data_IF_989476484662
#
_entry.id   IF_989476484662
#
_cell.length_a   1.000
_cell.length_b   1.000
_cell.length_c   1.000
_cell.angle_alpha   90.00
_cell.angle_beta   90.00
_cell.angle_gamma   90.00
#
_symmetry.space_group_name_H-M   'P 1'
#
loop_
_entity.id
_entity.type
_entity.pdbx_description
1 polymer ?
#
# COMPACT_ATOMS: atom_id res chain seq x y z
N UNK A 1 27.15 -4.02 -6.34
CA UNK A 1 26.15 -3.67 -6.80
C UNK A 1 25.44 -3.00 -5.51
N UNK A 2 25.39 -1.91 -5.52
CA UNK A 2 24.34 -0.61 -4.17
C UNK A 2 22.93 -0.91 -4.84
N UNK A 3 22.16 -1.64 -4.24
CA UNK A 3 20.40 -1.68 -4.07
C UNK A 3 19.89 -0.42 -4.05
N UNK A 4 20.50 1.07 -4.38
CA UNK A 4 20.02 2.06 -4.10
C UNK A 4 18.60 2.30 -4.25
N UNK A 5 17.94 1.96 -5.70
CA UNK A 5 16.58 1.96 -5.49
C UNK A 5 15.77 1.62 -4.59
N UNK A 6 15.97 -0.19 -4.76
CA UNK A 6 15.60 -0.84 -3.85
C UNK A 6 15.70 0.05 -1.98
N UNK A 7 16.36 0.46 -1.56
CA UNK A 7 16.53 1.12 -0.21
C UNK A 7 15.54 2.89 -0.61
N UNK A 8 15.36 3.11 -1.80
CA UNK A 8 14.76 4.56 -1.93
C UNK A 8 13.32 3.94 -1.85
N UNK A 9 13.20 3.31 -2.56
CA UNK A 9 11.93 2.85 -2.64
C UNK A 9 11.59 2.56 -0.80
N UNK A 10 12.04 1.43 -0.22
CA UNK A 10 11.45 0.92 1.08
C UNK A 10 11.65 2.09 1.88
N UNK A 11 12.70 3.09 1.96
CA UNK A 11 12.16 4.45 2.91
C UNK A 11 11.40 5.33 2.78
N UNK A 12 10.69 5.61 0.94
CA UNK A 12 10.01 6.45 0.66
C UNK A 12 8.36 5.97 0.97
N UNK A 13 8.36 4.43 0.65
CA UNK A 13 7.18 3.48 0.79
C UNK A 13 6.95 3.35 2.65
N UNK A 14 7.85 3.31 3.23
CA UNK A 14 7.85 3.52 4.87
C UNK A 14 7.28 4.54 5.11
N UNK A 15 7.80 6.00 4.53
CA UNK A 15 7.61 7.31 5.30
C UNK A 15 5.89 7.60 4.75
N UNK A 16 5.66 7.46 3.28
CA UNK A 16 4.28 7.46 2.79
C UNK A 16 3.30 6.39 3.89
N UNK A 17 3.66 5.04 3.72
CA UNK A 17 2.59 4.22 4.33
C UNK A 17 2.72 5.26 6.01
N UNK A 18 3.36 5.60 7.19
CA UNK A 18 3.17 5.81 8.05
C UNK A 18 2.38 7.34 7.71
N UNK A 19 2.26 8.12 6.91
CA UNK A 19 1.58 9.23 6.98
C UNK A 19 -0.05 8.96 6.57
N UNK A 20 -0.18 7.92 5.70
CA UNK A 20 -1.32 7.84 5.40
C UNK A 20 -2.21 6.96 6.50
N UNK A 21 -1.13 5.92 6.56
CA UNK A 21 -1.87 5.41 8.00
C UNK A 21 -1.95 6.02 9.24
N UNK A 22 -1.75 7.27 9.61
CA UNK A 22 -1.86 8.17 10.34
C UNK A 22 -2.98 8.19 9.87
N UNK A 23 -3.23 9.41 8.89
CA UNK A 23 -4.57 9.65 7.93
C UNK A 23 -5.74 8.37 8.31
N UNK A 24 -5.29 7.52 7.88
CA UNK A 24 -6.30 6.44 8.04
C UNK A 24 -6.72 6.32 9.87
N UNK A 25 -6.19 6.22 10.88
CA UNK A 25 -7.01 6.06 11.86
C UNK A 25 -8.20 7.40 12.08
N UNK A 26 -8.01 8.61 10.81
CA UNK A 26 -9.42 9.36 11.34
C UNK A 26 -10.83 8.66 10.22
N UNK A 27 -10.17 7.75 9.44
CA UNK A 27 -10.97 6.55 8.73
C UNK A 27 -11.28 5.51 9.37
N UNK A 28 -10.94 4.99 10.83
CA UNK A 28 -11.44 3.97 11.19
C UNK A 28 -12.39 3.51 11.65
N UNK A 29 -13.25 4.08 11.86
CA UNK A 29 -14.86 3.99 11.67
C UNK A 29 -15.59 3.50 10.44
N UNK A 30 -14.94 4.18 9.18
CA UNK A 30 -15.40 3.83 7.57
C UNK A 30 -14.68 2.69 7.26
N UNK A 31 -13.14 1.85 7.78
CA UNK A 31 -13.07 0.78 7.55
C UNK A 31 -13.48 -0.06 8.80
N UNK A 32 -14.43 0.35 9.96
CA UNK A 32 -15.26 -0.92 10.64
C UNK A 32 -16.39 -1.14 9.85
N UNK A 33 -16.88 0.03 9.52
CA UNK A 33 -18.81 -0.42 8.86
C UNK A 33 -18.34 -0.82 7.50
N UNK A 34 -16.72 -0.80 6.70
CA UNK A 34 -16.67 -1.66 5.03
C UNK A 34 -16.79 -3.11 5.49
N UNK A 35 -15.89 -3.42 7.00
CA UNK A 35 -15.50 -4.35 7.03
C UNK A 35 -16.87 -5.60 7.78
N UNK A 36 -17.62 -5.00 8.34
CA UNK A 36 -19.28 -5.24 8.72
C UNK A 36 -19.93 -5.49 7.66
N UNK A 37 -20.13 -4.36 6.56
CA UNK A 37 -20.82 -4.56 5.12
C UNK A 37 -20.30 -6.41 4.64
N UNK A 38 -18.87 -6.00 4.14
CA UNK A 38 -18.42 -7.36 3.84
C UNK A 38 -18.94 -8.73 4.51
N UNK A 39 -18.58 -8.37 6.09
CA UNK A 39 -19.33 -9.67 5.98
C UNK A 39 -20.57 -10.16 6.02
N UNK A 40 -21.24 -8.92 6.29
CA UNK A 40 -22.69 -9.25 6.08
C UNK A 40 -22.90 -9.69 4.83
N UNK A 41 -22.39 -9.04 3.59
CA UNK A 41 -22.78 -9.69 2.37
C UNK A 41 -22.19 -11.19 1.56
N UNK A 42 -21.14 -10.62 2.27
CA UNK A 42 -20.33 -12.10 2.02
C UNK A 42 -21.02 -13.28 2.84
N UNK A 43 -21.73 -13.03 3.96
CA UNK A 43 -22.07 -14.43 4.79
C UNK A 43 -23.80 -14.83 4.55
N UNK A 44 -24.55 -13.94 3.86
CA UNK A 44 -25.50 -13.89 2.93
C UNK A 44 -25.43 -14.86 1.80
N UNK A 45 -24.18 -14.36 0.95
CA UNK A 45 -24.73 -15.46 -0.16
C UNK A 45 -23.43 -16.77 0.05
N UNK A 46 -23.75 -17.11 1.34
CA UNK A 46 -22.89 -18.23 1.65
C UNK A 46 -24.61 -19.09 2.85
N UNK A 47 -25.76 -18.17 2.86
CA UNK A 47 -27.09 -18.48 3.90
C UNK A 47 -26.35 -18.76 5.11
N UNK A 48 -24.97 -18.19 5.40
CA UNK A 48 -25.20 -17.96 7.16
C UNK A 48 -25.89 -17.69 7.88
N UNK A 49 -26.28 -18.44 8.76
CA UNK A 49 -27.27 -17.67 9.71
C UNK A 49 -27.02 -16.22 10.64
N UNK A 50 -27.87 -15.68 10.74
CA UNK A 50 -28.33 -14.20 11.79
C UNK A 50 -27.73 -14.16 12.62
N UNK A 51 -27.47 -15.18 13.53
CA UNK A 51 -26.25 -15.70 14.26
C UNK A 51 -25.70 -15.73 15.17
N UNK A 52 -25.01 -16.38 13.57
CA UNK A 52 -23.53 -16.40 13.22
C UNK A 52 -23.01 -15.21 12.58
N UNK A 53 -23.95 -14.63 11.81
CA UNK A 53 -23.25 -13.18 11.40
C UNK A 53 -23.71 -12.41 11.89
N UNK A 54 -24.16 -12.18 13.74
CA UNK A 54 -23.94 -11.22 14.32
C UNK A 54 -22.92 -11.17 15.70
N UNK A 55 -22.08 -12.40 15.74
CA UNK A 55 -21.44 -13.09 16.84
C UNK A 55 -19.82 -12.41 15.67
N UNK A 56 -19.92 -12.40 14.41
CA UNK A 56 -18.84 -12.01 13.85
C UNK A 56 -18.75 -10.82 13.49
N UNK A 57 -20.02 -9.65 13.60
CA UNK A 57 -19.89 -8.30 13.50
C UNK A 57 -19.52 -8.08 14.90
N UNK A 58 -20.40 -8.40 16.16
CA UNK A 58 -19.66 -8.25 17.50
C UNK A 58 -17.70 -8.51 17.50
N UNK A 59 -17.22 -9.21 16.94
CA UNK A 59 -16.23 -9.63 16.72
C UNK A 59 -15.07 -8.59 15.86
N UNK A 60 -16.01 -7.98 15.02
CA UNK A 60 -15.31 -7.03 14.52
C UNK A 60 -14.78 -5.70 15.66
N UNK A 61 -16.01 -5.19 15.95
CA UNK A 61 -16.23 -4.21 16.70
C UNK A 61 -15.09 -4.14 17.56
N UNK A 62 -14.88 -5.10 18.13
CA UNK A 62 -13.90 -5.41 19.36
C UNK A 62 -12.19 -5.42 18.73
N UNK A 63 -12.48 -5.85 17.39
CA UNK A 63 -11.10 -6.33 17.22
C UNK A 63 -10.55 -4.74 16.32
N UNK A 64 -11.71 -4.04 15.91
CA UNK A 64 -11.17 -2.40 15.17
C UNK A 64 -10.53 -1.74 16.04
N UNK A 65 -10.94 -2.02 17.65
CA UNK A 65 -10.50 -0.77 18.65
C UNK A 65 -8.96 -1.12 18.61
N UNK A 66 -8.60 -2.12 18.42
CA UNK A 66 -7.23 -2.09 18.83
C UNK A 66 -6.44 -2.40 17.32
N UNK A 67 -6.85 -2.61 16.59
CA UNK A 67 -6.78 -2.14 14.41
C UNK A 67 -6.28 -0.44 14.40
N UNK A 68 -7.16 0.27 15.00
CA UNK A 68 -6.99 1.32 14.39
C UNK A 68 -5.43 2.08 15.50
N UNK A 69 -4.88 1.27 16.09
CA UNK A 69 -3.39 1.72 16.37
C UNK A 69 -2.62 1.03 15.89
N UNK A 70 -2.80 0.19 14.98
CA UNK A 70 -2.32 -0.38 14.15
C UNK A 70 -2.12 -0.46 12.59
N UNK A 71 -2.88 0.65 12.30
CA UNK A 71 -2.97 1.12 11.27
C UNK A 71 -1.20 2.08 10.73
N UNK A 72 -1.23 3.14 11.47
CA UNK A 72 0.22 3.37 10.89
C UNK A 72 1.25 2.54 10.85
N UNK A 73 1.17 1.58 11.58
CA UNK A 73 2.47 0.19 11.70
C UNK A 73 1.90 -0.42 10.49
N UNK A 74 0.92 -1.25 10.11
CA UNK A 74 0.45 -1.72 9.11
C UNK A 74 1.02 -0.70 7.71
N UNK A 75 0.52 0.06 8.17
CA UNK A 75 1.06 1.40 6.77
C UNK A 75 2.56 1.29 6.56
N UNK A 76 3.40 1.24 7.40
CA UNK A 76 4.93 1.23 7.10
C UNK A 76 5.16 0.18 6.61
N UNK A 77 4.91 -1.20 6.84
CA UNK A 77 5.60 -2.52 6.14
C UNK A 77 4.78 -2.53 5.48
N UNK A 78 3.40 -2.04 4.93
CA UNK A 78 2.77 -2.07 3.34
C UNK A 78 3.62 -1.65 2.61
N UNK A 79 4.00 -0.45 2.71
CA UNK A 79 4.69 0.92 2.14
C UNK A 79 6.24 0.54 1.40
N UNK A 80 6.57 0.00 2.64
CA UNK A 80 7.70 -0.64 2.61
C UNK A 80 8.37 -2.00 1.56
N UNK A 81 6.89 -2.54 1.59
CA UNK A 81 6.63 -4.22 0.79
C UNK A 81 6.57 -3.66 -0.69
N UNK A 82 5.73 -2.75 -0.80
CA UNK A 82 5.47 -1.59 -2.17
C UNK A 82 7.22 -1.18 -2.87
N UNK A 83 7.81 -0.58 -1.63
CA UNK A 83 8.95 0.12 -1.73
C UNK A 83 10.18 -1.04 -2.72
N UNK A 84 10.06 -2.22 -2.19
CA UNK A 84 10.86 -3.44 -2.48
C UNK A 84 10.55 -3.60 -4.04
N UNK A 85 9.35 -4.02 -3.83
CA UNK A 85 8.74 -4.45 -5.45
C UNK A 85 8.96 -3.21 -6.33
N UNK A 86 8.65 -1.85 -6.44
CA UNK A 86 9.23 -0.99 -7.30
C UNK A 86 10.93 -0.48 -7.30
N UNK A 87 11.02 -0.08 -6.30
CA UNK A 87 12.39 -0.34 -5.81
C UNK A 87 13.34 -1.40 -6.75
N UNK A 88 13.46 -2.85 -6.18
CA UNK A 88 13.64 -3.67 -7.55
C UNK A 88 13.79 -3.94 -8.52
N UNK A 89 12.03 -3.51 -9.77
CA UNK A 89 12.19 -3.55 -10.72
C UNK A 89 12.93 -2.19 -11.42
N UNK A 90 12.54 -1.29 -10.39
CA UNK A 90 13.72 0.19 -11.34
C UNK A 90 15.21 -0.08 -10.84
N UNK A 91 15.68 -0.83 -10.53
CA UNK A 91 17.04 -1.36 -9.75
C UNK A 91 17.28 -2.71 -11.61
N UNK A 92 16.51 -3.42 -11.46
CA UNK A 92 16.71 -4.00 -12.72
C UNK A 92 16.77 -3.21 -14.33
N UNK A 93 15.78 -2.28 -14.44
CA UNK A 93 15.84 -1.55 -15.76
C UNK A 93 17.02 -0.71 -15.56
N UNK A 94 17.38 0.28 -14.11
CA UNK A 94 18.64 0.71 -14.62
C UNK A 94 19.58 0.10 -14.59
N UNK A 95 20.01 -0.82 -14.00
CA UNK A 95 21.42 -1.71 -13.77
C UNK A 95 21.32 -2.43 -14.96
N UNK A 96 20.60 -3.26 -15.30
CA UNK A 96 20.83 -4.61 -16.22
C UNK A 96 20.23 -3.83 -17.52
N UNK A 97 18.85 -2.86 -17.65
CA UNK A 97 18.57 -2.65 -19.36
C UNK A 97 19.27 -1.53 -19.24
N UNK A 98 20.11 -0.41 -18.73
CA UNK A 98 20.68 0.56 -18.68
C UNK A 98 19.63 1.71 -19.20
N UNK A 99 18.81 1.56 -18.76
CA UNK A 99 18.17 2.26 -18.90
C UNK A 99 17.93 3.84 -17.69
N UNK A 100 17.81 5.24 -17.97
CA UNK A 100 17.90 6.22 -17.18
C UNK A 100 17.13 6.02 -15.99
N UNK A 101 17.61 6.80 -15.10
CA UNK A 101 16.89 6.30 -13.53
C UNK A 101 15.31 6.65 -13.68
N UNK A 102 15.06 7.88 -14.10
CA UNK A 102 13.74 8.67 -13.76
C UNK A 102 12.93 7.33 -14.99
N UNK A 103 13.47 7.18 -16.14
CA UNK A 103 12.49 6.39 -17.25
C UNK A 103 12.59 4.92 -16.45
N UNK A 104 13.60 4.43 -15.68
CA UNK A 104 13.73 3.03 -15.30
C UNK A 104 12.48 2.94 -13.78
N UNK A 105 12.18 4.29 -12.98
CA UNK A 105 11.46 4.68 -11.97
C UNK A 105 10.03 4.46 -12.43
N UNK A 106 9.41 4.67 -13.48
CA UNK A 106 8.29 5.33 -13.84
C UNK A 106 8.05 3.64 -14.16
N UNK A 107 8.66 2.93 -14.56
CA UNK A 107 8.79 1.70 -15.04
C UNK A 107 8.62 0.69 -14.15
N UNK A 108 9.53 0.98 -12.82
CA UNK A 108 9.17 0.12 -12.16
C UNK A 108 7.69 0.39 -11.35
N UNK A 109 7.31 1.62 -11.18
CA UNK A 109 6.15 1.94 -10.80
C UNK A 109 4.92 1.53 -11.99
N UNK A 110 4.79 1.55 -12.87
CA UNK A 110 3.76 1.05 -13.91
C UNK A 110 3.73 -0.38 -13.64
N UNK A 111 4.88 -1.17 -12.98
CA UNK A 111 4.78 -2.66 -12.66
C UNK A 111 3.87 -3.00 -11.56
N UNK A 112 4.43 -2.36 -10.85
CA UNK A 112 3.95 -2.17 -9.66
C UNK A 112 2.17 -2.03 -9.53
N UNK A 113 1.69 -0.46 -10.33
CA UNK A 113 0.08 -0.79 -10.71
C UNK A 113 -0.21 -1.59 -11.17
N UNK A 114 0.70 -2.40 -12.50
CA UNK A 114 -0.09 -3.72 -12.68
C UNK A 114 -0.22 -4.39 -12.02
N UNK A 115 0.57 -5.24 -11.04
CA UNK A 115 0.44 -6.37 -10.41
C UNK A 115 -0.65 -6.08 -9.30
N UNK A 116 -1.10 -4.76 -8.64
CA UNK A 116 -1.79 -4.29 -7.92
C UNK A 116 -3.40 -4.03 -9.02
N UNK A 117 -3.39 -4.11 -10.09
CA UNK A 117 -4.69 -4.20 -10.77
C UNK A 117 -5.07 -5.36 -10.94
N UNK A 118 -4.23 -5.96 -11.34
CA UNK A 118 -4.50 -7.69 -11.31
C UNK A 118 -5.00 -8.01 -9.76
N UNK A 119 -4.70 -7.70 -9.29
CA UNK A 119 -4.67 -8.60 -7.99
C UNK A 119 -6.34 -7.67 -7.44
N UNK A 120 -6.57 -6.37 -7.74
CA UNK A 120 -8.04 -5.69 -7.82
C UNK A 120 -9.00 -6.43 -8.46
N UNK A 121 -8.39 -6.93 -9.54
CA UNK A 121 -9.45 -7.39 -10.69
C UNK A 121 -9.81 -8.93 -10.29
N UNK A 122 -9.28 -9.56 -10.11
CA UNK A 122 -9.10 -11.08 -9.66
C UNK A 122 -9.88 -11.53 -8.30
N UNK A 123 -9.99 -10.49 -7.32
CA UNK A 123 -10.22 -10.50 -6.38
C UNK A 123 -11.91 -9.90 -6.34
N UNK A 124 -11.98 -8.89 -7.38
CA UNK A 124 -13.22 -8.32 -7.41
C UNK A 124 -14.19 -9.19 -8.25
N UNK A 125 -13.69 -9.56 -9.44
CA UNK A 125 -14.16 -10.84 -10.21
C UNK A 125 -14.68 -12.19 -9.48
N UNK A 126 -14.08 -12.51 -8.04
CA UNK A 126 -13.94 -13.83 -7.29
C UNK A 126 -15.39 -13.21 -6.23
N UNK A 127 -15.25 -12.18 -5.95
CA UNK A 127 -16.16 -11.52 -5.17
C UNK A 127 -17.69 -10.87 -5.35
N UNK A 128 -17.56 -10.79 -6.88
CA UNK A 128 -18.71 -10.26 -7.56
C UNK A 128 -19.12 -8.92 -7.37
N UNK A 129 -18.06 -8.32 -7.64
CA UNK A 129 -18.04 -6.88 -7.42
C UNK A 129 -17.88 -5.93 -6.12
N UNK A 130 -17.92 -6.91 -4.98
CA UNK A 130 -18.36 -6.97 -3.46
C UNK A 130 -16.96 -5.54 -2.97
N UNK A 131 -16.00 -6.14 -3.10
CA UNK A 131 -14.44 -5.48 -2.89
C UNK A 131 -14.48 -3.61 -3.47
N UNK A 132 -14.97 -3.74 -4.30
CA UNK A 132 -14.83 -2.32 -5.56
C UNK A 132 -15.91 -1.54 -4.73
N UNK A 133 -16.99 -2.23 -4.79
CA UNK A 133 -18.65 -1.35 -4.16
C UNK A 133 -18.05 -0.79 -2.43
N UNK A 134 -17.57 -1.99 -1.96
CA UNK A 134 -17.05 -1.33 -0.70
C UNK A 134 -16.33 -0.09 -0.31
N UNK A 135 -15.38 -0.41 -1.02
CA UNK A 135 -13.95 1.10 -1.16
C UNK A 135 -14.79 2.07 -1.63
N UNK A 136 -15.44 1.83 -2.62
CA UNK A 136 -15.74 3.34 -3.28
C UNK A 136 -17.03 4.08 -2.39
N UNK A 137 -17.77 3.52 -1.76
CA UNK A 137 -19.25 3.58 -0.89
C UNK A 137 -18.45 3.76 0.88
N UNK A 138 -17.49 3.61 1.47
CA UNK A 138 -17.32 3.65 2.40
C UNK A 138 -15.78 4.48 2.50
N UNK A 139 -14.70 4.57 1.19
CA UNK A 139 -13.45 5.12 1.78
C UNK A 139 -14.06 6.43 -0.01
N UNK A 140 -13.51 7.71 0.73
CA UNK A 140 -13.30 8.52 -0.46
C UNK A 140 -12.36 8.33 -1.37
N UNK A 141 -12.11 8.48 -3.10
CA UNK A 141 -11.11 7.76 -4.15
C UNK A 141 -10.19 8.36 -4.00
N UNK A 142 -9.48 9.77 -3.16
CA UNK A 142 -8.70 10.29 -3.00
C UNK A 142 -7.82 10.09 -2.11
N UNK A 143 -8.35 9.48 -1.07
CA UNK A 143 -7.57 8.40 0.38
C UNK A 143 -7.37 7.16 -0.09
N UNK A 144 -8.58 6.46 -1.26
CA UNK A 144 -7.54 5.31 -1.87
C UNK A 144 -6.67 5.43 -2.52
N UNK A 145 -6.73 6.65 -3.95
CA UNK A 145 -5.53 6.66 -4.90
C UNK A 145 -4.14 7.70 -4.26
N UNK A 146 -4.37 8.44 -2.96
CA UNK A 146 -3.50 9.42 -2.55
C UNK A 146 -1.93 8.83 -2.17
N UNK A 147 -2.00 7.63 -1.20
CA UNK A 147 -1.35 6.85 -0.96
C UNK A 147 0.01 6.40 -2.12
N UNK A 148 -0.79 6.10 -3.41
CA UNK A 148 0.24 5.84 -4.36
C UNK A 148 0.64 6.86 -5.65
N UNK A 149 -0.16 7.66 -5.62
CA UNK A 149 0.20 9.37 -6.01
C UNK A 149 1.36 9.75 -5.47
N UNK A 150 1.08 9.78 -4.10
CA UNK A 150 2.14 10.28 -2.90
C UNK A 150 3.45 9.33 -3.17
N UNK A 151 3.50 8.61 -3.21
CA UNK A 151 4.47 7.50 -3.44
C UNK A 151 5.08 7.69 -4.73
N UNK A 152 4.55 8.10 -5.81
CA UNK A 152 5.03 8.09 -7.34
C UNK A 152 5.67 9.00 -7.10
N UNK A 153 5.19 10.16 -7.01
CA UNK A 153 5.79 11.50 -7.05
C UNK A 153 6.72 11.52 -6.37
N UNK A 154 6.81 10.69 -4.58
CA UNK A 154 8.39 11.02 -3.82
C UNK A 154 9.76 10.03 -4.64
N UNK A 155 9.36 9.11 -5.00
CA UNK A 155 9.97 7.94 -5.58
C UNK A 155 10.82 8.29 -6.95
N UNK A 156 10.38 8.98 -7.37
CA UNK A 156 10.21 9.67 -8.85
C UNK A 156 11.33 10.94 -8.70
N UNK A 157 11.15 11.61 -7.98
CA UNK A 157 11.92 12.76 -7.40
C UNK A 157 13.20 12.22 -6.34
N UNK A 158 13.14 11.26 -6.00
CA UNK A 158 14.26 10.85 -5.39
C UNK A 158 15.19 9.96 -6.34
N UNK A 159 14.64 9.65 -7.46
CA UNK A 159 15.22 8.65 -8.70
C UNK A 159 15.86 9.64 -9.44
N UNK A 160 15.42 10.91 -9.69
CA UNK A 160 15.74 11.76 -10.70
C UNK A 160 16.73 12.71 -10.44
N UNK A 161 16.87 13.11 -9.52
CA UNK A 161 17.07 14.63 -8.67
C UNK A 161 18.22 14.16 -7.62
N UNK A 162 19.65 14.33 -7.79
CA UNK A 162 20.78 14.30 -6.77
C UNK A 162 20.64 15.71 -5.50
N UNK A 163 20.18 14.17 -4.14
CA UNK A 163 19.85 15.28 -3.35
C UNK A 163 20.69 14.89 -2.40
N UNK A 164 20.26 15.32 -0.88
CA UNK A 164 21.16 15.09 0.10
C UNK A 164 21.02 14.11 0.89
N UNK A 165 20.02 12.78 0.41
CA UNK A 165 19.59 11.32 -0.17
C UNK A 165 21.10 10.60 -0.72
N UNK A 166 21.53 11.40 -1.26
CA UNK A 166 22.44 10.50 -2.26
C UNK A 166 23.48 10.19 -1.10
N UNK A 167 23.89 10.91 0.01
CA UNK A 167 24.89 10.65 1.39
C UNK A 167 24.38 9.73 1.83
N UNK A 168 23.26 9.28 2.06
CA UNK A 168 22.39 7.88 2.86
C UNK A 168 22.97 6.94 2.55
N UNK A 169 23.03 6.51 0.85
CA UNK A 169 23.33 5.22 0.20
C UNK A 169 24.82 5.12 0.25
N UNK A 170 25.21 6.31 -0.14
CA UNK A 170 27.07 6.85 -0.63
C UNK A 170 28.41 6.51 0.51
N UNK A 171 27.52 7.14 1.85
CA UNK A 171 28.29 7.15 2.97
C UNK A 171 28.66 5.46 3.19
N UNK A 172 30.76 5.72 3.35
CA UNK A 172 31.33 4.31 3.62
C UNK A 172 30.75 3.96 4.97
N UNK A 173 30.68 2.64 5.33
CA UNK A 173 30.52 2.26 6.75
C UNK A 173 31.65 3.10 7.41
N UNK A 174 31.23 3.98 8.20
CA UNK A 174 32.19 4.79 9.48
C UNK A 174 32.67 3.17 10.55
N UNK A 175 34.15 3.00 10.37
CA UNK A 175 34.51 2.15 11.61
C UNK A 175 34.64 2.83 12.83
N UNK A 176 33.63 2.55 13.40
CA UNK A 176 33.59 3.03 14.82
C UNK A 176 34.61 1.66 15.88
#
# INVERSE_FOLDING_TARGET
>A
MTPKYILYGVLIGALVGLFWGIIGIAYSENYSEMAKYLVIETSKQYNVSESEISIAIKSIENTMRYVTYLLPISGVINGAILGVIAGGFTQLFADKLRIKPTIAAFMGIMVLFFILAIIIYYTDVYTGGLITSSLTEYLPLWYVLGPYLTYVILFMVFCSIKGPWESWVEAPPKNY
#
